data_IF_206035963747
#
_entry.id   IF_206035963747
#
_cell.length_a   1.000
_cell.length_b   1.000
_cell.length_c   1.000
_cell.angle_alpha   90.00
_cell.angle_beta   90.00
_cell.angle_gamma   90.00
#
_symmetry.space_group_name_H-M   'P 1'
#
loop_
_entity.id
_entity.type
_entity.pdbx_description
1 polymer ?
#
# COMPACT_ATOMS: atom_id res chain seq x y z
N UNK A 1 12.96 0.82 -69.05
CA UNK A 1 11.77 1.63 -68.72
C UNK A 1 10.64 1.24 -67.43
N UNK A 2 10.36 1.13 -66.50
CA UNK A 2 9.74 0.94 -64.98
C UNK A 2 7.91 1.63 -65.73
N UNK A 3 7.12 0.78 -65.93
CA UNK A 3 5.71 1.14 -66.18
C UNK A 3 5.26 1.90 -64.81
N UNK A 4 4.71 3.27 -65.09
CA UNK A 4 3.91 3.56 -63.68
C UNK A 4 3.15 3.00 -63.34
N UNK A 5 2.28 1.81 -63.87
CA UNK A 5 1.72 0.56 -62.70
C UNK A 5 2.31 -0.08 -61.69
N UNK A 6 3.81 -0.37 -62.63
CA UNK A 6 4.47 -1.34 -61.83
C UNK A 6 5.09 -0.26 -60.41
N UNK A 7 5.52 0.83 -60.25
CA UNK A 7 5.87 1.70 -59.83
C UNK A 7 5.13 1.53 -59.00
N UNK A 8 3.50 2.06 -58.84
CA UNK A 8 2.28 2.22 -57.66
C UNK A 8 2.20 0.85 -56.86
N UNK A 9 2.43 -0.30 -57.78
CA UNK A 9 2.10 -1.46 -57.30
C UNK A 9 3.39 -1.61 -56.12
N UNK A 10 4.89 -1.30 -56.84
CA UNK A 10 5.58 -1.35 -55.53
C UNK A 10 5.51 -0.16 -54.23
N UNK A 11 5.25 1.12 -54.61
CA UNK A 11 4.93 1.74 -53.69
C UNK A 11 3.73 1.17 -52.83
N UNK A 12 2.79 0.63 -53.34
CA UNK A 12 1.14 0.46 -52.39
C UNK A 12 1.99 -0.84 -51.70
N UNK A 13 3.16 -2.24 -52.33
CA UNK A 13 3.41 -3.22 -51.52
C UNK A 13 3.61 -2.29 -50.02
N UNK A 14 5.03 -1.30 -50.41
CA UNK A 14 5.74 -0.92 -49.28
C UNK A 14 4.57 0.00 -47.95
N UNK A 15 3.63 0.59 -48.40
CA UNK A 15 2.69 1.26 -47.72
C UNK A 15 2.15 0.07 -47.02
N UNK A 16 1.56 -0.81 -47.52
CA UNK A 16 1.18 -1.77 -46.79
C UNK A 16 2.28 -2.62 -45.72
N UNK A 17 3.09 -2.66 -45.77
CA UNK A 17 4.55 -3.36 -45.02
C UNK A 17 4.69 -2.48 -43.80
N UNK A 18 4.67 -1.41 -44.39
CA UNK A 18 5.00 -0.29 -42.83
C UNK A 18 3.59 -0.19 -42.05
N UNK A 19 2.51 -0.41 -42.57
CA UNK A 19 1.22 0.02 -41.73
C UNK A 19 0.72 -1.16 -40.66
N UNK A 20 1.28 -2.45 -41.48
CA UNK A 20 1.61 -3.33 -40.82
C UNK A 20 2.66 -3.72 -39.79
N UNK A 21 3.85 -3.13 -39.86
CA UNK A 21 4.76 -3.09 -38.89
C UNK A 21 3.90 -2.11 -37.67
N UNK A 22 3.62 -1.21 -37.98
CA UNK A 22 3.03 0.04 -37.12
C UNK A 22 1.82 -0.50 -36.44
N UNK A 23 1.40 -1.34 -37.00
CA UNK A 23 0.02 -2.23 -36.07
C UNK A 23 0.10 -3.38 -35.41
N UNK A 24 1.74 -4.28 -35.41
CA UNK A 24 1.88 -4.81 -34.90
C UNK A 24 3.22 -3.98 -33.45
N UNK A 25 3.71 -2.92 -33.69
CA UNK A 25 4.03 -2.25 -32.93
C UNK A 25 2.88 -1.67 -31.74
N UNK A 26 1.96 -1.31 -31.79
CA UNK A 26 1.05 -0.86 -31.86
C UNK A 26 0.00 -1.82 -30.89
N UNK A 27 0.16 -3.21 -31.23
CA UNK A 27 -0.68 -4.40 -30.38
C UNK A 27 0.68 -4.78 -29.23
N UNK A 28 2.25 -4.73 -29.68
CA UNK A 28 3.62 -5.21 -28.18
C UNK A 28 3.28 -3.96 -27.39
N UNK A 29 2.91 -2.63 -27.58
CA UNK A 29 3.30 -1.31 -26.79
C UNK A 29 1.97 -1.40 -25.66
N UNK A 30 0.90 -2.15 -26.45
CA UNK A 30 -0.58 -2.13 -25.80
C UNK A 30 -0.17 -3.37 -24.77
N UNK A 31 0.39 -4.35 -25.41
CA UNK A 31 0.82 -5.31 -24.26
C UNK A 31 1.17 -5.21 -23.13
N UNK A 32 2.38 -4.74 -23.29
CA UNK A 32 4.10 -4.28 -22.33
C UNK A 32 3.07 -3.24 -21.43
N UNK A 33 2.30 -1.98 -21.48
CA UNK A 33 1.45 -1.41 -20.85
C UNK A 33 0.38 -2.14 -19.89
N UNK A 34 -0.40 -3.23 -20.54
CA UNK A 34 -0.95 -3.72 -19.43
C UNK A 34 -0.64 -5.10 -18.52
N UNK A 35 0.84 -5.35 -19.09
CA UNK A 35 1.77 -5.83 -17.94
C UNK A 35 2.53 -5.30 -17.20
N UNK A 36 2.41 -4.49 -17.28
CA UNK A 36 3.32 -3.35 -16.74
C UNK A 36 2.28 -2.81 -15.51
N UNK A 37 1.40 -1.97 -15.79
CA UNK A 37 -0.02 -2.44 -14.92
C UNK A 37 -0.48 -3.10 -13.91
N UNK A 38 -0.36 -4.46 -14.63
CA UNK A 38 -0.44 -5.26 -13.54
C UNK A 38 0.34 -6.21 -12.56
N UNK A 39 2.14 -5.70 -13.30
CA UNK A 39 2.97 -5.63 -11.89
C UNK A 39 2.89 -4.67 -11.35
N UNK A 40 2.46 -3.32 -11.30
CA UNK A 40 2.37 -1.98 -10.66
C UNK A 40 1.44 -2.70 -9.46
N UNK A 41 0.21 -2.67 -9.75
CA UNK A 41 -1.02 -3.30 -9.44
C UNK A 41 -0.75 -4.59 -8.08
N UNK A 42 0.01 -5.22 -8.32
CA UNK A 42 0.88 -6.29 -7.53
C UNK A 42 1.52 -5.92 -6.92
N UNK A 43 2.49 -5.55 -6.97
CA UNK A 43 3.78 -4.90 -6.44
C UNK A 43 3.69 -3.19 -5.12
N UNK A 44 2.65 -2.68 -5.71
CA UNK A 44 1.87 -1.70 -4.85
C UNK A 44 1.17 -2.35 -3.66
N UNK A 45 1.27 -2.47 -2.55
CA UNK A 45 -0.03 -3.28 -1.81
C UNK A 45 -1.29 -2.06 -2.28
N UNK A 46 -2.13 -2.71 -2.46
CA UNK A 46 -3.27 -1.95 -2.92
C UNK A 46 -3.84 -0.81 -2.27
N UNK A 47 -2.87 -0.12 -1.35
CA UNK A 47 -3.80 1.17 -0.57
C UNK A 47 -4.56 1.67 0.24
N UNK A 48 -5.00 -0.11 0.43
CA UNK A 48 -6.75 -0.02 0.85
C UNK A 48 -6.62 0.71 2.53
N UNK A 49 -7.18 1.90 2.73
CA UNK A 49 -7.22 2.67 4.11
C UNK A 49 -8.30 1.69 4.52
N UNK A 50 -8.41 0.99 6.16
CA UNK A 50 -8.88 0.97 6.46
C UNK A 50 -10.37 1.30 7.22
N UNK A 51 -11.56 0.73 7.75
CA UNK A 51 -12.30 2.04 8.28
C UNK A 51 -11.79 2.50 9.84
N UNK A 52 -11.82 3.62 9.96
CA UNK A 52 -11.28 3.73 11.60
C UNK A 52 -11.93 2.90 12.84
N UNK A 53 -10.46 2.54 13.71
CA UNK A 53 -10.98 1.65 14.34
C UNK A 53 -10.57 2.17 15.43
N UNK A 54 -11.75 2.56 17.04
CA UNK A 54 -11.25 3.40 18.20
C UNK A 54 -11.58 1.85 18.96
N UNK A 55 -10.24 1.87 20.03
CA UNK A 55 -10.29 1.48 20.75
C UNK A 55 -9.60 1.56 21.96
N UNK A 56 -10.68 1.09 22.99
CA UNK A 56 -9.97 1.47 24.79
C UNK A 56 -9.11 0.58 25.31
N UNK A 57 -8.10 1.64 25.58
CA UNK A 57 -7.19 0.68 26.40
C UNK A 57 -6.91 1.18 28.09
N UNK A 58 -6.94 -0.01 28.70
CA UNK A 58 -6.64 0.59 30.23
C UNK A 58 -5.01 -0.29 30.37
N UNK A 59 -5.01 0.01 31.25
CA UNK A 59 -3.61 -0.52 32.06
C UNK A 59 -3.54 -2.37 31.43
N UNK A 60 -4.37 -2.92 31.33
CA UNK A 60 -3.81 -4.36 30.53
C UNK A 60 -3.64 -3.85 29.16
N UNK A 61 -2.17 -4.89 28.84
CA UNK A 61 -2.08 -4.65 27.31
C UNK A 61 -3.43 -5.24 26.63
N UNK A 62 -3.29 -4.83 25.66
CA UNK A 62 -4.27 -5.28 24.21
C UNK A 62 -3.62 -5.30 23.20
N UNK A 63 -3.99 -6.10 22.45
CA UNK A 63 -3.10 -6.70 20.60
C UNK A 63 -3.99 -6.42 20.03
N UNK A 64 -3.61 -5.21 19.01
CA UNK A 64 -4.39 -5.52 17.36
C UNK A 64 -3.66 -5.81 16.83
N UNK A 65 -4.54 -6.55 15.74
CA UNK A 65 -4.03 -7.32 14.27
C UNK A 65 -5.01 -6.73 13.83
N UNK A 66 -4.28 -6.87 12.43
CA UNK A 66 -4.79 -6.34 11.17
C UNK A 66 -6.23 -7.13 10.63
N UNK A 67 -7.41 -6.74 10.27
CA UNK A 67 -8.28 -8.05 9.80
C UNK A 67 -7.83 -8.86 9.01
N UNK A 68 -8.40 -9.93 8.40
CA UNK A 68 -8.35 -11.02 7.33
C UNK A 68 -6.68 -11.60 7.23
N UNK A 69 -5.83 -11.52 8.25
CA UNK A 69 -4.69 -11.30 8.59
C UNK A 69 -3.51 -11.21 7.09
N UNK A 70 -3.94 -10.36 6.68
CA UNK A 70 -2.92 -9.25 5.85
C UNK A 70 -2.32 -8.14 6.86
N UNK A 71 -0.73 -7.87 6.97
CA UNK A 71 -0.25 -6.87 7.74
C UNK A 71 -0.64 -5.26 6.90
N UNK A 72 0.06 -4.81 7.77
CA UNK A 72 -0.18 -3.57 7.16
C UNK A 72 1.06 -2.76 6.89
N UNK A 73 1.16 -2.30 5.96
CA UNK A 73 2.60 -1.42 6.17
C UNK A 73 2.45 0.03 6.52
N UNK A 74 1.75 0.63 6.61
CA UNK A 74 1.16 1.80 7.59
C UNK A 74 0.33 1.64 8.60
N UNK A 75 0.20 2.65 9.79
CA UNK A 75 -0.34 2.44 10.65
C UNK A 75 -0.47 3.76 11.12
N UNK A 76 -1.64 4.91 11.23
CA UNK A 76 -1.96 6.15 12.05
C UNK A 76 -2.61 5.92 13.28
N UNK A 77 -2.05 6.29 14.24
CA UNK A 77 -2.71 6.14 15.62
C UNK A 77 -2.88 7.78 16.14
N UNK A 78 -3.84 7.98 16.97
CA UNK A 78 -4.02 8.97 17.51
C UNK A 78 -4.59 8.69 18.85
N UNK A 79 -4.27 9.32 19.73
CA UNK A 79 -4.77 9.19 21.65
C UNK A 79 -5.50 9.89 21.66
N UNK A 80 -6.63 9.91 21.85
CA UNK A 80 -8.16 11.21 22.02
C UNK A 80 -8.06 11.09 23.52
N UNK A 81 -6.84 10.70 24.71
CA UNK A 81 -6.76 10.96 26.04
C UNK A 81 -8.16 9.94 26.39
N UNK A 82 -7.97 10.49 28.36
CA UNK A 82 -7.64 11.36 28.31
C UNK A 82 -5.83 10.66 29.08
N UNK A 83 -5.45 10.07 29.14
CA UNK A 83 -3.88 9.54 30.02
C UNK A 83 -3.55 9.14 28.44
N UNK A 84 -2.06 9.39 28.98
CA UNK A 84 -1.26 8.93 28.08
C UNK A 84 -0.90 7.35 27.76
N UNK A 85 -0.55 6.40 26.28
CA UNK A 85 -0.73 4.91 26.67
C UNK A 85 0.59 4.80 25.35
N UNK A 86 1.10 3.33 26.12
CA UNK A 86 2.11 3.21 25.93
C UNK A 86 2.13 2.26 24.23
N UNK A 87 2.95 2.29 23.09
CA UNK A 87 2.56 1.29 21.79
C UNK A 87 3.41 0.72 22.29
N UNK A 88 3.83 -0.69 21.73
CA UNK A 88 4.77 -1.51 21.09
C UNK A 88 4.43 -2.07 19.66
N UNK A 89 4.80 -1.73 18.60
CA UNK A 89 4.69 -2.39 17.11
C UNK A 89 5.73 -3.47 16.98
N UNK A 90 4.91 -4.69 16.43
CA UNK A 90 5.56 -5.90 15.98
C UNK A 90 6.11 -6.18 17.39
N UNK A 91 4.91 -6.91 18.44
CA UNK A 91 5.70 -7.00 20.07
C UNK A 91 6.61 -8.18 20.03
N UNK A 92 6.75 -9.53 19.57
CA UNK A 92 7.50 -10.43 18.96
C UNK A 92 8.73 -10.32 19.05
N UNK A 93 8.87 -9.62 17.58
CA UNK A 93 10.27 -9.53 16.82
C UNK A 93 10.98 -8.19 17.39
N UNK A 94 10.24 -7.10 18.08
CA UNK A 94 10.61 -5.45 18.94
C UNK A 94 11.86 -5.59 19.72
N UNK A 95 12.68 -5.06 19.12
CA UNK A 95 13.70 -4.82 20.20
C UNK A 95 13.78 -3.54 21.09
N UNK A 96 12.90 -2.22 20.76
CA UNK A 96 12.86 -1.36 21.07
C UNK A 96 11.97 -1.25 21.82
N UNK A 97 12.17 -0.06 22.59
CA UNK A 97 11.28 0.62 23.88
C UNK A 97 9.92 1.09 23.50
N UNK A 98 8.77 0.82 24.31
CA UNK A 98 7.11 1.33 24.33
C UNK A 98 7.54 2.74 23.59
N UNK A 99 6.79 3.21 22.80
CA UNK A 99 6.55 4.21 22.68
C UNK A 99 5.70 5.28 23.25
N UNK A 100 5.75 5.97 23.62
CA UNK A 100 4.92 6.58 25.07
C UNK A 100 3.65 7.71 23.86
N UNK A 101 2.60 7.65 23.44
CA UNK A 101 1.66 8.57 22.89
C UNK A 101 1.07 9.14 23.86
N UNK A 102 1.01 10.55 24.09
CA UNK A 102 0.65 11.59 24.57
C UNK A 102 -0.97 11.67 24.24
N UNK A 103 -2.09 12.14 25.07
CA UNK A 103 -3.14 12.95 24.36
C UNK A 103 -3.29 13.80 23.35
N UNK A 104 -3.66 13.56 22.05
CA UNK A 104 -3.63 14.72 20.90
C UNK A 104 -2.61 14.31 20.18
N UNK A 105 -1.72 13.31 20.39
CA UNK A 105 -0.42 13.57 19.74
C UNK A 105 -0.80 12.29 18.75
N UNK A 106 -0.48 12.77 17.15
CA UNK A 106 -0.79 11.53 16.34
C UNK A 106 0.97 11.09 15.84
N UNK A 107 0.26 9.64 15.76
CA UNK A 107 2.09 9.21 15.06
C UNK A 107 1.42 8.35 14.04
N UNK A 108 2.52 8.25 13.39
CA UNK A 108 2.28 7.41 12.13
C UNK A 108 3.76 6.42 11.86
N UNK A 109 3.00 4.99 11.61
CA UNK A 109 4.33 3.94 11.57
C UNK A 109 4.12 3.58 9.92
N UNK A 110 5.38 3.39 9.10
CA UNK A 110 5.51 2.88 7.83
C UNK A 110 6.74 1.94 8.01
N UNK A 111 6.61 0.68 7.70
CA UNK A 111 7.04 -0.51 7.59
C UNK A 111 7.26 -0.75 5.99
N UNK A 112 6.91 0.16 4.82
CA UNK A 112 7.54 0.02 3.84
C UNK A 112 6.99 -1.39 2.72
N UNK A 113 6.93 -2.73 3.66
CA UNK A 113 6.50 -3.62 2.82
C UNK A 113 5.52 -4.86 3.53
N UNK A 114 4.55 -3.81 4.58
CA UNK A 114 2.92 -4.66 4.81
C UNK A 114 4.18 -5.48 5.58
N UNK A 115 4.80 -5.27 6.75
CA UNK A 115 5.12 -6.05 7.90
C UNK A 115 4.88 -5.22 9.40
N UNK A 116 3.76 -5.24 9.36
CA UNK A 116 3.03 -4.53 10.49
C UNK A 116 2.15 -5.85 10.61
N UNK A 117 2.67 -6.50 11.78
CA UNK A 117 1.85 -7.99 11.97
C UNK A 117 1.17 -7.49 13.27
N UNK A 118 1.64 -7.07 14.46
CA UNK A 118 0.56 -6.66 16.06
C UNK A 118 1.08 -5.21 16.73
N UNK A 119 0.37 -4.35 16.97
CA UNK A 119 0.40 -3.07 17.92
C UNK A 119 -0.18 -3.54 19.43
N UNK A 120 0.82 -3.88 20.76
CA UNK A 120 0.18 -3.66 21.96
C UNK A 120 0.20 -2.67 21.93
N UNK A 121 -0.79 -2.39 23.22
CA UNK A 121 -1.58 -0.87 23.61
C UNK A 121 -1.65 -1.18 25.16
N UNK A 122 -0.68 -0.12 26.15
CA UNK A 122 -1.24 -0.23 27.24
C UNK A 122 -0.94 0.92 28.05
N UNK A 123 -1.77 1.36 29.16
CA UNK A 123 -1.35 2.33 29.97
C UNK A 123 -0.69 1.99 31.05
N UNK A 124 -0.57 3.00 31.96
CA UNK A 124 0.12 3.11 33.41
C UNK A 124 -0.94 2.70 34.14
N UNK A 125 -0.60 2.21 35.36
CA UNK A 125 -1.62 1.87 36.76
C UNK A 125 -3.02 2.60 36.62
N UNK A 126 -4.01 2.50 36.52
CA UNK A 126 -5.21 3.42 37.34
C UNK A 126 -5.49 4.54 35.98
N UNK A 127 -5.04 4.30 34.70
CA UNK A 127 -4.91 5.01 33.48
C UNK A 127 -6.10 4.36 32.22
N UNK A 128 -6.33 4.76 31.84
CA UNK A 128 -7.18 4.50 30.62
C UNK A 128 -6.87 6.03 29.35
N UNK A 129 -6.73 5.55 27.99
CA UNK A 129 -6.94 5.70 26.86
C UNK A 129 -7.93 5.70 25.90
N UNK A 130 -8.37 6.45 24.86
CA UNK A 130 -9.29 5.69 23.57
C UNK A 130 -8.35 6.48 22.68
N UNK A 131 -7.91 5.62 21.46
CA UNK A 131 -6.83 5.48 20.38
C UNK A 131 -7.65 5.38 19.26
N UNK A 132 -7.77 6.11 18.48
CA UNK A 132 -8.07 6.08 16.83
C UNK A 132 -6.93 5.36 16.36
N UNK A 133 -7.13 4.20 15.46
CA UNK A 133 -6.31 3.67 14.69
C UNK A 133 -6.54 3.29 13.42
N UNK A 134 -6.13 3.63 12.13
CA UNK A 134 -6.05 3.56 10.94
C UNK A 134 -5.16 3.09 10.21
N UNK A 135 -5.17 1.78 9.43
CA UNK A 135 -4.20 0.60 8.94
C UNK A 135 -4.18 0.89 7.62
N UNK A 136 -3.14 0.98 6.62
CA UNK A 136 -3.36 1.07 5.03
C UNK A 136 -2.15 -0.41 4.75
N UNK A 137 -2.86 -1.25 4.27
CA UNK A 137 -2.71 -3.00 3.82
C UNK A 137 -2.56 -2.77 2.36
#
# INVERSE_FOLDING_TARGET
>A
MIRSDEAMVLLLDKLVQKMNELNKQQVETTAELKIQGQILSEQIPEGIVEPLNIVHVTDQRRVITPPMKKNWFSVSIVNDGPDPCWIIVNSEKSTTSPYLLRMNEPTEVEMGTAKIVDIVCYCDSGQEASLRIRGVR
#
